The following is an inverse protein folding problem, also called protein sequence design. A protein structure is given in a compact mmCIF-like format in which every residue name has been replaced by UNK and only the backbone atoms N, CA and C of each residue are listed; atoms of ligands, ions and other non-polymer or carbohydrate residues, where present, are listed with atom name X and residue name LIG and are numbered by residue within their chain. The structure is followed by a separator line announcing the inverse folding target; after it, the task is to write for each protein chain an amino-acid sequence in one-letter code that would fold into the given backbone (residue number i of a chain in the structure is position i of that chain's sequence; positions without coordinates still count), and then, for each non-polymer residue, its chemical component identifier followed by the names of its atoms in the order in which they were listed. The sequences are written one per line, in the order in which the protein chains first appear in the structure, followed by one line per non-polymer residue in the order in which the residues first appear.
data_IF_819827898837
#
_entry.id   IF_819827898837
#
_cell.length_a   1.000
_cell.length_b   1.000
_cell.length_c   1.000
_cell.angle_alpha   90.00
_cell.angle_beta   90.00
_cell.angle_gamma   90.00
#
_symmetry.space_group_name_H-M   'P 1'
#
loop_
_entity.id
_entity.type
_entity.pdbx_description
1 polymer ?
#
# COMPACT_ATOMS: atom_id res chain seq x y z
N UNK A 1 5.03 15.43 13.10
CA UNK A 1 6.07 15.24 12.70
C UNK A 1 6.70 16.10 11.94
N UNK A 2 8.03 16.20 11.92
CA UNK A 2 8.63 17.13 11.45
C UNK A 2 8.83 17.03 10.02
N UNK A 3 9.23 17.77 8.88
CA UNK A 3 8.89 17.65 7.96
C UNK A 3 9.91 16.81 7.06
N UNK A 4 9.64 16.18 6.55
CA UNK A 4 10.88 15.66 5.53
C UNK A 4 11.52 16.31 4.58
N UNK A 5 13.05 15.90 4.69
CA UNK A 5 13.94 16.20 4.10
C UNK A 5 14.78 15.37 3.11
N UNK A 6 14.99 14.07 3.88
CA UNK A 6 15.88 12.92 2.76
C UNK A 6 14.75 12.11 2.33
N UNK A 7 14.01 11.69 1.79
CA UNK A 7 12.78 11.31 0.90
C UNK A 7 13.42 10.06 0.42
N UNK A 8 13.04 8.47 0.67
CA UNK A 8 13.55 7.41 -0.18
C UNK A 8 11.92 7.44 -1.19
N UNK A 9 12.25 7.17 -2.63
CA UNK A 9 11.51 6.74 -2.99
C UNK A 9 11.02 5.38 -3.60
N UNK A 10 10.54 4.69 -3.32
CA UNK A 10 10.33 3.19 -4.17
C UNK A 10 9.21 2.75 -5.08
N UNK A 11 9.66 3.05 -5.97
CA UNK A 11 8.97 2.42 -7.33
C UNK A 11 8.28 0.56 -7.46
N UNK A 12 7.15 0.65 -6.36
CA UNK A 12 6.72 -1.11 -7.14
C UNK A 12 6.08 -1.27 -8.66
N UNK A 13 5.57 -0.15 -9.39
CA UNK A 13 5.00 -0.65 -10.58
C UNK A 13 4.05 0.34 -10.47
N UNK A 14 3.16 -0.13 -10.83
CA UNK A 14 1.31 -0.24 -11.31
C UNK A 14 1.36 0.95 -12.53
N UNK A 15 -0.09 0.89 -12.26
CA UNK A 15 -0.41 2.06 -13.36
C UNK A 15 0.22 3.62 -13.74
N UNK A 16 0.51 4.24 -12.85
CA UNK A 16 1.49 5.58 -12.42
C UNK A 16 2.48 5.18 -13.70
N UNK A 17 2.91 4.11 -13.79
CA UNK A 17 4.27 4.33 -14.76
C UNK A 17 4.24 3.45 -15.96
N UNK A 18 3.13 2.95 -16.12
CA UNK A 18 2.69 2.23 -16.93
C UNK A 18 2.80 3.00 -18.67
N UNK A 19 3.12 2.52 -20.16
CA UNK A 19 3.40 2.70 -20.85
C UNK A 19 2.56 2.10 -21.96
N UNK A 20 2.10 2.90 -22.56
CA UNK A 20 1.29 2.10 -23.85
C UNK A 20 2.12 1.38 -24.65
N UNK A 21 1.84 -0.13 -25.52
CA UNK A 21 2.46 -0.92 -25.47
C UNK A 21 1.49 -1.46 -26.80
N UNK A 22 1.81 -2.19 -27.92
CA UNK A 22 1.12 -3.23 -28.58
C UNK A 22 -0.01 -4.08 -27.99
N UNK A 23 0.51 -4.52 -26.95
CA UNK A 23 -0.63 -5.41 -26.22
C UNK A 23 -1.44 -4.68 -25.58
N UNK A 24 -1.03 -3.60 -24.87
CA UNK A 24 -1.53 -2.31 -24.07
C UNK A 24 -0.62 -2.47 -23.18
N UNK A 25 -1.27 -1.94 -22.29
CA UNK A 25 -0.56 -1.23 -21.02
C UNK A 25 0.16 -1.89 -20.11
N UNK A 26 1.83 -1.24 -20.32
CA UNK A 26 2.56 -2.67 -19.56
C UNK A 26 3.45 -1.47 -18.23
N UNK A 27 3.75 -2.64 -17.32
CA UNK A 27 4.80 -1.74 -16.52
C UNK A 27 5.51 -1.37 -17.45
N UNK A 28 6.48 -0.43 -16.65
CA UNK A 28 7.79 -0.03 -17.36
C UNK A 28 8.68 0.79 -16.29
N UNK A 29 10.15 0.41 -17.09
CA UNK A 29 11.00 1.00 -16.07
C UNK A 29 11.19 2.16 -15.98
N UNK A 30 12.19 3.42 -15.50
CA UNK A 30 12.68 4.67 -15.64
C UNK A 30 11.41 5.80 -15.24
N UNK A 31 10.71 5.48 -14.50
CA UNK A 31 9.91 6.67 -14.07
C UNK A 31 10.65 7.77 -13.16
N UNK A 32 11.96 7.54 -12.94
CA UNK A 32 12.50 8.20 -12.02
C UNK A 32 12.95 9.71 -13.45
N UNK A 33 13.12 9.29 -14.09
CA UNK A 33 13.46 10.19 -15.46
C UNK A 33 12.08 11.23 -15.91
N UNK A 34 11.00 10.38 -15.71
CA UNK A 34 9.51 11.26 -15.54
C UNK A 34 9.76 12.01 -14.37
N UNK A 35 9.59 11.32 -13.32
CA UNK A 35 9.09 12.14 -12.31
C UNK A 35 10.25 13.46 -12.15
N UNK A 36 11.54 13.35 -12.61
CA UNK A 36 12.31 14.27 -12.29
C UNK A 36 12.30 15.46 -13.21
N UNK A 37 11.85 15.60 -14.41
CA UNK A 37 11.26 16.37 -15.49
C UNK A 37 9.97 16.72 -15.83
N UNK A 38 9.26 16.02 -14.54
CA UNK A 38 8.34 16.75 -14.54
C UNK A 38 8.11 17.71 -13.18
N UNK A 39 8.63 17.23 -12.00
CA UNK A 39 9.22 17.98 -11.18
C UNK A 39 9.59 19.31 -11.20
N UNK A 40 10.83 18.92 -12.26
CA UNK A 40 11.58 20.05 -13.19
C UNK A 40 10.81 21.87 -13.35
N UNK A 41 9.77 20.80 -14.15
CA UNK A 41 8.41 21.80 -14.93
C UNK A 41 8.21 22.60 -14.23
N UNK A 42 7.57 22.45 -12.91
CA UNK A 42 6.49 23.20 -11.70
C UNK A 42 7.81 24.40 -11.38
N UNK A 43 7.02 25.56 -11.13
CA UNK A 43 7.25 26.81 -10.56
C UNK A 43 7.46 26.51 -9.10
N UNK A 44 6.79 25.52 -8.57
CA UNK A 44 6.80 25.17 -7.20
C UNK A 44 7.07 23.98 -6.65
N UNK A 45 7.50 22.76 -7.49
CA UNK A 45 8.04 21.94 -6.67
C UNK A 45 8.28 21.62 -5.82
N UNK A 46 8.28 20.92 -4.20
CA UNK A 46 8.30 20.17 -3.13
C UNK A 46 9.88 20.31 -3.08
N UNK A 47 10.87 20.53 -2.62
CA UNK A 47 11.94 20.85 -2.26
C UNK A 47 12.34 19.36 -1.12
N UNK A 48 12.56 18.54 -2.06
CA UNK A 48 12.91 17.30 -0.99
C UNK A 48 13.99 17.03 -2.12
N UNK A 49 15.11 16.54 -0.80
CA UNK A 49 16.12 15.73 -1.56
C UNK A 49 15.73 14.25 -1.57
N UNK A 50 16.21 13.38 -2.48
CA UNK A 50 15.24 11.92 -2.87
C UNK A 50 16.06 11.02 -3.46
N UNK A 51 16.00 9.81 -3.31
CA UNK A 51 17.02 8.69 -3.81
C UNK A 51 15.40 8.09 -4.27
N UNK A 52 16.07 7.21 -5.37
CA UNK A 52 14.96 6.55 -6.01
C UNK A 52 15.55 5.31 -6.13
N UNK A 53 14.69 4.19 -5.52
CA UNK A 53 15.20 2.93 -5.94
C UNK A 53 13.27 2.02 -6.85
N UNK A 54 13.32 0.95 -8.16
CA UNK A 54 12.55 0.09 -8.71
C UNK A 54 12.63 -1.11 -7.91
N UNK A 55 11.79 -1.63 -8.09
CA UNK A 55 11.58 -3.03 -7.54
C UNK A 55 11.66 -3.78 -9.16
N UNK A 56 12.44 -4.88 -9.28
CA UNK A 56 13.01 -5.58 -10.26
C UNK A 56 12.49 -7.02 -10.48
N UNK A 57 11.34 -7.14 -11.40
CA UNK A 57 10.73 -6.46 -11.91
C UNK A 57 9.66 -5.43 -11.22
N UNK A 58 9.33 -4.28 -11.79
CA UNK A 58 8.27 -3.67 -12.10
C UNK A 58 7.03 -4.42 -11.54
N UNK A 59 6.01 -4.40 -10.61
CA UNK A 59 4.89 -5.28 -10.54
C UNK A 59 3.69 -4.58 -11.39
N UNK A 60 2.79 -5.15 -11.94
CA UNK A 60 1.53 -5.56 -12.07
C UNK A 60 0.84 -5.73 -10.27
N UNK A 61 0.17 -4.55 -9.83
CA UNK A 61 -0.54 -4.86 -8.67
C UNK A 61 -1.30 -5.79 -8.41
N UNK A 62 -1.85 -6.43 -9.07
CA UNK A 62 -2.98 -7.44 -9.29
C UNK A 62 -1.85 -8.43 -8.73
N UNK A 63 -0.37 -8.92 -9.11
CA UNK A 63 -0.16 -10.41 -8.78
C UNK A 63 1.06 -9.72 -7.02
N UNK A 64 1.07 -9.20 -6.56
CA UNK A 64 1.21 -8.76 -4.95
C UNK A 64 1.19 -10.04 -4.32
N UNK A 65 2.11 -10.27 -3.25
CA UNK A 65 2.31 -11.20 -2.78
C UNK A 65 2.63 -10.95 -1.56
N UNK A 66 2.47 -11.81 -0.05
CA UNK A 66 3.19 -11.58 0.94
C UNK A 66 4.91 -11.25 0.76
N UNK A 67 5.66 -11.87 -0.25
CA UNK A 67 7.20 -11.61 -0.34
C UNK A 67 7.55 -10.33 -0.72
N UNK A 68 5.99 -9.69 -1.61
CA UNK A 68 6.63 -8.54 -1.97
C UNK A 68 6.23 -7.42 -1.16
N UNK A 69 5.22 -8.03 0.04
CA UNK A 69 5.54 -6.80 1.15
C UNK A 69 6.51 -6.70 1.81
N UNK A 70 7.14 -8.07 2.35
CA UNK A 70 8.35 -8.36 3.20
C UNK A 70 9.52 -7.48 2.25
N UNK A 71 9.51 -7.77 1.21
CA UNK A 71 10.67 -6.81 0.05
C UNK A 71 10.29 -5.45 0.82
N UNK A 72 9.27 -4.82 0.38
CA UNK A 72 8.86 -3.84 0.91
C UNK A 72 9.53 -3.31 1.63
N UNK A 73 8.77 -3.98 3.36
CA UNK A 73 9.22 -3.65 4.60
C UNK A 73 10.74 -3.44 4.47
N UNK A 74 11.90 -4.79 4.41
CA UNK A 74 13.21 -4.35 4.37
C UNK A 74 13.69 -2.76 3.77
N UNK A 75 13.24 -3.02 2.04
CA UNK A 75 13.61 -1.38 1.59
C UNK A 75 13.80 -0.50 2.75
N UNK A 76 12.19 -0.42 3.31
CA UNK A 76 12.13 0.92 4.09
C UNK A 76 12.82 1.17 5.47
N UNK A 77 13.32 -0.25 5.78
CA UNK A 77 14.24 -0.65 6.94
C UNK A 77 15.66 0.36 6.51
N UNK A 78 15.85 -0.31 5.47
CA UNK A 78 17.43 -0.31 4.62
C UNK A 78 17.39 1.19 4.38
N UNK A 79 16.16 1.84 4.29
CA UNK A 79 15.88 3.26 4.13
C UNK A 79 16.33 3.88 5.11
N UNK A 80 15.72 3.61 6.26
CA UNK A 80 15.94 4.52 7.68
C UNK A 80 17.42 4.46 7.93
N UNK A 81 17.95 3.35 7.84
CA UNK A 81 19.39 2.92 8.44
C UNK A 81 20.18 3.75 7.66
N UNK A 82 20.17 4.14 6.15
CA UNK A 82 20.38 4.82 5.73
C UNK A 82 20.48 6.71 5.85
N UNK A 83 19.67 6.93 6.52
CA UNK A 83 19.37 8.14 7.01
C UNK A 83 18.13 8.95 5.97
N UNK A 84 17.24 8.20 5.64
CA UNK A 84 16.37 8.78 5.17
C UNK A 84 15.28 9.13 6.40
N UNK A 85 14.65 9.48 6.33
CA UNK A 85 13.89 11.01 7.11
C UNK A 85 12.14 10.56 7.07
N UNK A 86 11.83 9.63 5.18
CA UNK A 86 10.26 9.48 5.05
C UNK A 86 10.33 8.73 3.66
N UNK A 87 9.46 8.42 3.72
CA UNK A 87 9.04 7.16 2.55
C UNK A 87 8.08 7.19 1.56
N UNK A 88 8.78 7.22 0.46
CA UNK A 88 6.62 7.61 -0.59
C UNK A 88 6.64 6.02 -1.49
N UNK A 89 6.52 5.30 -1.47
CA UNK A 89 5.74 4.29 -2.29
C UNK A 89 4.78 4.58 -3.67
N UNK A 90 5.75 3.94 -4.53
CA UNK A 90 4.69 4.54 -5.84
C UNK A 90 3.92 2.90 -6.24
N UNK A 91 3.11 2.71 -6.11
CA UNK A 91 2.13 1.55 -5.90
C UNK A 91 0.92 1.41 -7.65
N UNK A 92 0.93 -0.18 -7.42
CA UNK A 92 -0.51 0.27 -8.32
C UNK A 92 -2.06 0.05 -7.49
N UNK A 93 -3.11 0.55 -8.17
CA UNK A 93 -4.12 0.58 -7.24
C UNK A 93 -4.81 -0.58 -6.85
N UNK A 94 -4.41 -1.76 -7.57
CA UNK A 94 -5.83 -2.89 -7.35
C UNK A 94 -5.26 -3.48 -5.80
N UNK A 95 -4.08 -3.59 -5.42
CA UNK A 95 -3.68 -3.85 -3.95
C UNK A 95 -3.13 -2.82 -3.11
N UNK A 96 -2.92 -1.82 -4.09
CA UNK A 96 -2.60 -0.52 -2.78
C UNK A 96 -3.01 -0.27 -1.44
N UNK A 97 -4.20 -0.90 -0.99
CA UNK A 97 -5.02 -0.56 0.16
C UNK A 97 -4.59 -2.00 1.02
N UNK A 98 -4.42 -3.25 0.18
CA UNK A 98 -3.63 -4.43 1.46
C UNK A 98 -2.21 -4.34 1.67
N UNK A 99 -1.52 -3.56 0.20
CA UNK A 99 -0.11 -3.17 0.80
C UNK A 99 0.00 -2.47 1.99
N UNK A 100 -0.87 -0.74 1.99
CA UNK A 100 -1.08 -0.17 3.23
C UNK A 100 -1.34 -0.95 4.32
N UNK A 101 -2.21 -1.63 4.30
CA UNK A 101 -2.54 -2.32 5.65
C UNK A 101 -1.49 -3.50 5.80
N UNK A 102 -1.05 -4.07 5.19
CA UNK A 102 -0.30 -4.85 5.83
C UNK A 102 1.19 -3.97 5.76
N UNK A 103 1.69 -3.09 5.27
CA UNK A 103 2.67 -2.55 5.89
C UNK A 103 2.37 -1.92 7.19
N UNK A 104 1.19 -1.08 7.57
CA UNK A 104 0.95 -0.83 8.42
C UNK A 104 1.45 -1.95 9.69
N UNK A 105 1.19 -2.84 9.69
CA UNK A 105 1.67 -3.75 10.84
C UNK A 105 2.86 -4.75 10.29
N UNK A 106 3.27 -4.38 9.52
CA UNK A 106 4.87 -4.81 9.63
C UNK A 106 6.12 -3.95 10.08
N UNK A 107 5.94 -2.86 10.00
CA UNK A 107 6.42 -1.24 10.25
C UNK A 107 5.71 -0.88 11.55
N UNK A 108 5.22 -1.34 12.53
CA UNK A 108 5.06 -0.82 14.05
C UNK A 108 6.24 -0.75 14.34
N UNK A 109 5.59 0.78 15.15
CA UNK A 109 7.13 1.56 15.62
C UNK A 109 8.40 1.99 15.02
N UNK A 110 8.04 2.12 13.55
CA UNK A 110 8.53 3.28 12.31
C UNK A 110 8.87 4.58 12.88
N UNK A 111 9.59 5.18 12.95
CA UNK A 111 9.72 6.50 13.36
C UNK A 111 9.79 7.38 12.56
N UNK A 112 9.43 6.64 11.08
CA UNK A 112 9.49 7.63 9.87
C UNK A 112 8.10 7.47 9.28
N UNK A 113 7.56 8.65 8.65
CA UNK A 113 6.59 8.37 7.95
C UNK A 113 6.37 7.81 6.60
N UNK A 114 5.75 6.49 6.14
CA UNK A 114 5.54 5.74 4.56
C UNK A 114 4.22 5.76 4.44
N UNK A 115 4.30 6.50 3.01
CA UNK A 115 2.99 7.46 2.30
C UNK A 115 3.31 6.31 0.74
N UNK A 116 1.99 6.19 0.69
CA UNK A 116 1.70 4.84 -0.46
C UNK A 116 1.08 6.43 -1.12
N UNK A 117 1.08 6.09 -3.02
CA UNK A 117 0.76 6.28 -3.37
C UNK A 117 0.35 5.72 -4.63
N UNK A 118 -0.40 6.06 -6.09
CA UNK A 118 -0.54 5.66 -7.11
C UNK A 118 -1.29 6.24 -8.07
N UNK A 119 -1.36 5.89 -9.37
CA UNK A 119 -2.65 6.42 -10.23
C UNK A 119 -3.65 5.74 -11.00
N UNK A 120 -4.76 6.44 -11.40
CA UNK A 120 -5.89 5.26 -11.84
C UNK A 120 -5.62 5.58 -13.69
N UNK A 121 -5.36 6.72 -14.49
CA UNK A 121 -4.30 7.12 -15.47
C UNK A 121 -3.07 6.32 -15.18
N UNK A 122 -2.03 6.02 -16.46
CA UNK A 122 -0.88 6.09 -16.53
C UNK A 122 -0.27 7.83 -16.60
N UNK A 123 0.91 8.31 -16.41
CA UNK A 123 1.37 9.54 -16.35
C UNK A 123 1.18 10.55 -17.10
N UNK A 124 1.87 9.77 -18.24
CA UNK A 124 1.56 10.00 -19.68
C UNK A 124 0.00 10.23 -20.65
N UNK A 125 -0.56 9.62 -19.79
CA UNK A 125 -2.15 10.02 -20.17
C UNK A 125 -2.89 11.38 -19.93
N UNK A 126 -3.44 12.11 -21.16
CA UNK A 126 -4.24 12.94 -21.06
C UNK A 126 -5.29 12.93 -20.09
N UNK A 127 -5.45 14.13 -18.59
CA UNK A 127 -6.31 13.93 -17.83
C UNK A 127 -6.15 13.10 -16.83
N UNK A 128 -4.50 12.34 -16.78
CA UNK A 128 -3.95 11.77 -15.40
C UNK A 128 -4.07 12.14 -14.06
N UNK A 129 -4.68 11.57 -13.05
CA UNK A 129 -4.39 11.77 -11.75
C UNK A 129 -2.61 11.62 -10.97
N UNK A 130 -2.00 11.03 -12.48
CA UNK A 130 -1.06 10.54 -11.59
C UNK A 130 -0.04 11.38 -10.97
N UNK A 131 -0.03 12.69 -11.60
CA UNK A 131 1.11 13.97 -11.32
C UNK A 131 0.42 14.65 -10.03
N UNK A 132 -0.50 15.07 -9.87
CA UNK A 132 -1.37 15.62 -8.83
C UNK A 132 -1.58 14.62 -7.51
N UNK A 133 -1.67 13.28 -7.97
CA UNK A 133 -1.73 12.75 -6.78
C UNK A 133 0.47 12.25 -6.30
N UNK A 134 0.93 12.57 -6.85
CA UNK A 134 2.49 12.82 -7.21
C UNK A 134 2.43 13.78 -6.07
N UNK A 135 2.54 14.78 -6.61
CA UNK A 135 3.42 16.26 -6.11
C UNK A 135 2.15 16.15 -5.01
N UNK A 136 0.89 15.88 -4.56
CA UNK A 136 0.83 16.48 -3.41
C UNK A 136 1.05 15.18 -2.11
N UNK A 137 1.36 13.98 -2.67
CA UNK A 137 2.45 13.02 -1.94
C UNK A 137 3.41 13.57 -1.35
N UNK A 138 4.58 14.36 -2.25
CA UNK A 138 5.10 14.91 -1.94
C UNK A 138 5.05 16.30 -0.97
N UNK A 139 4.15 17.18 -1.23
CA UNK A 139 3.90 18.25 -0.37
C UNK A 139 3.39 17.80 0.88
N UNK A 140 2.88 16.72 1.18
CA UNK A 140 2.33 16.17 2.63
C UNK A 140 3.16 15.70 3.56
N UNK A 141 4.10 14.75 3.02
CA UNK A 141 5.70 14.82 3.70
C UNK A 141 6.49 15.85 3.74
N UNK A 142 6.67 17.13 2.77
CA UNK A 142 7.45 17.79 3.10
C UNK A 142 7.00 18.79 4.07
N UNK A 143 5.86 18.88 4.54
CA UNK A 143 5.15 19.77 5.29
C UNK A 143 4.73 18.89 7.02
N UNK A 144 5.42 17.44 6.63
CA UNK A 144 5.27 17.04 7.93
C UNK A 144 4.23 16.42 8.76
N UNK A 145 3.19 16.55 7.59
CA UNK A 145 1.59 16.13 8.04
C UNK A 145 1.43 14.72 8.01
N UNK A 146 2.18 13.62 7.18
CA UNK A 146 2.41 12.50 7.14
C UNK A 146 2.95 11.58 8.85
N UNK A 147 2.21 10.22 8.88
CA UNK A 147 2.30 9.83 10.42
C UNK A 147 2.08 8.10 10.41
N UNK A 148 2.68 7.44 10.41
CA UNK A 148 2.83 5.89 10.35
C UNK A 148 2.62 5.67 9.06
N UNK A 149 2.33 4.76 8.32
CA UNK A 149 1.45 3.89 7.12
C UNK A 149 0.21 4.96 6.85
N UNK A 150 0.70 5.74 5.61
CA UNK A 150 -0.83 6.21 5.27
C UNK A 150 -1.04 6.37 3.29
N UNK A 151 -2.22 6.41 2.78
CA UNK A 151 -2.33 6.83 1.50
C UNK A 151 -2.14 7.76 1.25
N UNK A 152 -1.65 8.48 0.09
CA UNK A 152 -2.47 9.93 -0.06
C UNK A 152 -3.12 9.34 -2.10
N UNK A 153 -4.33 9.70 -2.13
CA UNK A 153 -4.90 9.50 -3.21
C UNK A 153 -5.82 10.73 -3.51
N UNK A 154 -6.30 11.48 -4.22
CA UNK A 154 -6.87 12.50 -4.77
C UNK A 154 -7.56 13.43 -3.75
N UNK A 155 -6.47 14.18 -3.39
CA UNK A 155 -6.21 15.20 -2.10
C UNK A 155 -6.68 15.02 -0.75
N UNK A 156 -6.83 13.30 -0.53
CA UNK A 156 -7.02 12.86 0.28
C UNK A 156 -5.86 11.90 1.67
N UNK A 157 -5.75 11.82 2.53
CA UNK A 157 -4.84 11.77 3.55
C UNK A 157 -5.74 10.45 4.04
N UNK A 158 -5.39 9.27 4.07
CA UNK A 158 -6.02 8.33 4.20
C UNK A 158 -5.26 7.14 4.89
N UNK A 159 -5.82 6.69 6.36
CA UNK A 159 -5.30 5.79 7.12
C UNK A 159 -5.05 4.35 6.69
N UNK A 160 -4.03 4.35 6.66
CA UNK A 160 -2.90 2.82 5.87
C UNK A 160 -3.74 1.54 6.33
N UNK A 161 -3.96 1.14 7.36
CA UNK A 161 -4.69 -0.11 8.21
C UNK A 161 -6.43 0.62 7.64
N UNK A 162 -6.78 1.01 7.17
CA UNK A 162 -8.43 1.32 7.20
C UNK A 162 -9.06 1.90 5.71
N UNK A 163 -7.79 1.76 4.85
CA UNK A 163 -8.11 2.48 3.54
C UNK A 163 -8.26 1.07 2.68
N UNK A 164 -9.69 1.63 2.01
CA UNK A 164 -9.92 0.81 0.91
C UNK A 164 -10.40 1.51 -0.68
N UNK A 165 -10.01 0.38 -1.08
CA UNK A 165 -10.28 0.91 -3.06
C UNK A 165 -11.98 0.40 -2.89
N UNK A 166 -12.98 1.76 -3.38
CA UNK A 166 -14.69 1.54 -3.45
C UNK A 166 -14.91 1.36 -4.85
N UNK A 167 -13.69 1.81 -5.42
CA UNK A 167 -14.36 2.73 -7.42
C UNK A 167 -13.05 2.08 -8.16
N UNK A 168 -13.29 1.57 -9.22
CA UNK A 168 -11.99 1.14 -10.29
C UNK A 168 -12.45 2.41 -11.63
N UNK A 169 -13.72 3.10 -11.34
CA UNK A 169 -13.92 4.00 -12.64
C UNK A 169 -14.13 5.31 -12.23
N UNK A 170 -13.18 5.97 -11.50
CA UNK A 170 -13.21 7.65 -10.70
C UNK A 170 -12.18 7.78 -10.05
N UNK A 171 -11.53 8.67 -10.08
CA UNK A 171 -9.98 9.81 -8.94
C UNK A 171 -10.80 9.61 -8.23
N UNK A 172 -11.54 9.36 -7.22
CA UNK A 172 -11.96 9.22 -6.26
C UNK A 172 -11.77 8.12 -5.57
N UNK A 173 -11.07 6.99 -5.87
CA UNK A 173 -11.21 5.35 -5.93
C UNK A 173 -11.08 4.89 -4.59
N UNK A 174 -10.57 5.75 -3.61
CA UNK A 174 -10.21 5.34 -2.43
C UNK A 174 -11.04 5.56 -0.81
N UNK A 175 -11.25 5.44 0.27
CA UNK A 175 -11.77 5.66 1.31
C UNK A 175 -11.75 5.46 2.92
N UNK A 176 -11.46 5.84 2.98
CA UNK A 176 -11.24 5.59 5.12
C UNK A 176 -12.23 4.85 5.40
N UNK A 177 -12.09 3.61 6.01
CA UNK A 177 -13.33 3.32 7.02
C UNK A 177 -13.00 3.93 7.99
N UNK A 178 -14.39 4.00 8.82
CA UNK A 178 -14.34 5.51 10.04
C UNK A 178 -14.23 4.34 10.89
N UNK A 179 -13.30 4.82 12.17
CA UNK A 179 -13.11 3.62 13.67
C UNK A 179 -14.31 4.05 14.44
N UNK A 180 -15.34 3.64 14.35
CA UNK A 180 -16.10 4.05 15.84
C UNK A 180 -15.92 4.24 16.93
N UNK A 181 -14.69 3.33 17.77
CA UNK A 181 -14.31 3.58 18.77
C UNK A 181 -12.66 4.10 18.83
N UNK A 182 -12.63 5.01 19.89
CA UNK A 182 -11.45 5.58 20.26
C UNK A 182 -10.70 4.50 21.32
N UNK A 183 -9.55 3.72 20.93
CA UNK A 183 -8.82 3.03 21.55
C UNK A 183 -7.24 4.09 21.56
N UNK A 184 -7.48 3.24 23.07
CA UNK A 184 -5.60 4.12 23.46
C UNK A 184 -4.68 3.72 22.83
N UNK A 185 -3.70 4.78 22.75
CA UNK A 185 -2.06 4.31 22.50
C UNK A 185 -1.68 2.97 22.99
N UNK A 186 -1.51 1.86 22.77
CA UNK A 186 -1.09 0.98 23.61
C UNK A 186 0.48 0.69 23.06
N UNK A 187 1.42 0.84 23.59
CA UNK A 187 3.21 0.42 23.55
C UNK A 187 2.46 -0.61 22.56
N UNK A 188 3.76 -0.99 21.33
CA UNK A 188 3.95 -1.89 20.46
C UNK A 188 4.59 -2.48 21.09
N UNK A 189 4.47 -4.08 21.07
CA UNK A 189 5.14 -4.91 21.97
C UNK A 189 6.30 -5.23 21.30
N UNK A 190 7.82 -5.29 21.76
CA UNK A 190 8.82 -5.32 20.93
C UNK A 190 8.65 -6.48 20.22
N UNK A 191 8.03 -7.63 20.53
CA UNK A 191 8.11 -8.61 19.88
C UNK A 191 7.40 -8.75 18.13
N UNK A 192 6.58 -6.99 18.25
CA UNK A 192 6.16 -7.09 16.80
C UNK A 192 6.41 -6.10 16.17
N UNK A 193 7.58 -4.97 16.86
CA UNK A 193 8.18 -4.20 16.21
C UNK A 193 8.66 -4.45 14.63
N UNK A 194 9.26 -2.98 13.98
CA UNK A 194 9.80 -3.61 12.52
C UNK A 194 10.82 -3.83 12.17
N UNK A 195 11.71 -4.14 13.51
CA UNK A 195 13.13 -4.92 13.09
C UNK A 195 12.51 -6.01 13.29
N UNK A 196 11.38 -7.06 13.99
CA UNK A 196 11.49 -8.34 13.61
C UNK A 196 11.16 -8.92 12.67
N UNK A 197 12.13 -10.29 12.78
CA UNK A 197 11.89 -11.36 11.09
C UNK A 197 10.63 -11.27 10.95
N UNK A 198 9.75 -11.75 9.87
CA UNK A 198 8.71 -12.18 9.44
C UNK A 198 8.88 -13.27 7.97
N UNK A 199 8.22 -13.65 8.09
CA UNK A 199 7.88 -14.81 7.07
C UNK A 199 6.73 -14.86 6.21
N UNK A 200 6.12 -15.58 5.12
CA UNK A 200 5.20 -15.50 4.84
C UNK A 200 4.69 -16.72 5.33
N UNK A 201 3.21 -16.70 5.07
CA UNK A 201 1.96 -18.33 5.61
C UNK A 201 0.96 -17.88 4.76
N UNK A 202 1.14 -19.71 4.59
CA UNK A 202 -0.04 -19.82 3.95
C UNK A 202 -1.20 -19.96 4.60
N UNK A 203 -2.28 -18.80 3.94
CA UNK A 203 -2.65 -17.75 4.65
C UNK A 203 -4.15 -18.31 3.53
N UNK A 204 -4.98 -18.88 3.83
CA UNK A 204 -6.70 -18.65 3.12
C UNK A 204 -7.33 -17.98 3.86
N UNK A 205 -8.44 -16.96 2.94
CA UNK A 205 -9.43 -15.89 3.22
C UNK A 205 -10.63 -16.24 3.01
N UNK A 206 -11.67 -16.85 4.05
CA UNK A 206 -13.14 -16.91 3.35
C UNK A 206 -13.97 -16.18 4.14
N UNK A 207 -14.53 -15.51 3.14
CA UNK A 207 -16.00 -14.36 3.70
C UNK A 207 -17.03 -15.89 3.63
N UNK A 208 -17.80 -15.37 4.44
CA UNK A 208 -18.82 -16.45 4.81
C UNK A 208 -19.98 -15.71 4.27
N UNK A 209 -20.81 -16.43 3.58
CA UNK A 209 -21.50 -16.26 2.58
C UNK A 209 -22.87 -17.51 2.44
N UNK A 210 -24.17 -16.99 2.74
CA UNK A 210 -25.74 -17.90 2.58
C UNK A 210 -25.51 -19.57 1.41
N UNK A 211 -25.16 -20.51 1.80
CA UNK A 211 -25.18 -21.50 0.98
C UNK A 211 -23.90 -22.37 1.57
N UNK A 212 -22.68 -21.37 1.95
CA UNK A 212 -21.41 -22.01 1.95
C UNK A 212 -21.95 -22.98 3.14
N UNK A 213 -20.86 -24.32 2.83
CA UNK A 213 -21.23 -25.95 3.24
C UNK A 213 -19.42 -26.12 3.95
N UNK A 214 -19.40 -27.40 5.36
CA UNK A 214 -19.20 -27.10 5.95
C UNK A 214 -17.52 -28.26 4.92
N UNK A 215 -18.04 -28.59 3.94
CA UNK A 215 -16.93 -29.35 3.02
C UNK A 215 -16.21 -28.54 2.04
N UNK A 216 -16.69 -27.14 2.23
CA UNK A 216 -15.76 -26.26 1.16
C UNK A 216 -14.46 -26.25 2.08
N UNK A 217 -14.96 -26.20 3.47
CA UNK A 217 -13.91 -25.66 4.47
C UNK A 217 -12.87 -26.76 4.51
N UNK A 218 -13.11 -27.92 4.42
CA UNK A 218 -12.13 -29.33 4.24
C UNK A 218 -11.48 -28.97 3.19
N UNK A 219 -12.09 -28.87 2.24
CA UNK A 219 -11.48 -28.65 0.62
C UNK A 219 -9.69 -27.46 1.11
N UNK A 220 -10.30 -26.68 1.96
CA UNK A 220 -8.96 -25.56 1.89
C UNK A 220 -7.93 -26.12 3.12
N UNK A 221 -8.81 -26.18 4.15
CA UNK A 221 -7.74 -27.54 5.52
C UNK A 221 -7.07 -28.43 4.75
N UNK A 222 -7.51 -29.10 3.81
CA UNK A 222 -6.41 -30.73 3.43
C UNK A 222 -5.72 -29.69 2.11
N UNK A 223 -5.84 -28.49 1.95
CA UNK A 223 -4.65 -27.59 0.81
C UNK A 223 -3.57 -27.51 1.94
N UNK A 224 -3.28 -27.49 3.07
CA UNK A 224 -2.50 -27.46 3.77
C UNK A 224 -2.09 -25.86 4.23
N UNK A 225 -3.33 -25.34 4.45
CA UNK A 225 -3.07 -24.16 5.15
C UNK A 225 -2.75 -23.87 6.13
N UNK A 226 -1.57 -22.79 6.63
CA UNK A 226 -1.05 -22.52 8.23
C UNK A 226 -2.31 -22.05 9.01
N UNK A 227 -2.92 -20.84 8.11
CA UNK A 227 -3.78 -20.01 8.63
C UNK A 227 -5.05 -20.12 7.70
N UNK A 228 -6.31 -19.68 8.44
CA UNK A 228 -7.49 -19.70 8.14
C UNK A 228 -8.18 -18.32 8.58
N UNK A 229 -8.42 -16.94 7.84
CA UNK A 229 -9.18 -15.82 8.22
C UNK A 229 -10.51 -16.54 7.95
N UNK A 230 -11.70 -16.15 8.57
CA UNK A 230 -13.10 -16.39 7.99
C UNK A 230 -13.72 -15.11 8.37
N UNK A 231 -14.14 -13.85 7.72
CA UNK A 231 -14.97 -12.83 7.71
C UNK A 231 -16.00 -13.18 7.73
N UNK A 232 -16.92 -13.48 8.82
CA UNK A 232 -18.22 -13.53 9.81
C UNK A 232 -18.84 -12.22 8.91
N UNK A 233 -20.23 -12.53 9.51
CA UNK A 233 -21.11 -11.39 9.62
C UNK A 233 -21.37 -10.45 10.46
N UNK A 234 -22.29 -9.37 10.58
CA UNK A 234 -21.75 -8.43 11.48
C UNK A 234 -21.70 -8.41 12.84
N UNK A 235 -22.43 -9.64 13.25
CA UNK A 235 -22.15 -10.07 15.23
C UNK A 235 -21.10 -11.39 15.05
N UNK A 236 -20.12 -11.52 14.05
CA UNK A 236 -19.40 -12.61 14.02
C UNK A 236 -19.87 -14.32 14.12
N UNK A 237 -21.30 -14.05 13.37
CA UNK A 237 -21.90 -15.39 13.26
C UNK A 237 -21.59 -15.51 12.02
N UNK A 238 -21.87 -17.21 11.56
CA UNK A 238 -21.47 -17.95 10.67
C UNK A 238 -23.04 -19.10 10.14
N UNK A 239 -23.32 -20.00 9.19
CA UNK A 239 -24.06 -20.93 9.00
C UNK A 239 -24.10 -21.78 10.48
N UNK A 240 -24.94 -22.28 10.78
CA UNK A 240 -24.47 -23.36 12.03
C UNK A 240 -25.88 -24.36 12.08
N UNK A 241 -26.08 -24.31 10.49
CA UNK A 241 -27.27 -25.52 10.52
C UNK A 241 -26.80 -26.84 9.76
N UNK A 242 -25.42 -26.82 9.45
CA UNK A 242 -24.37 -27.70 8.75
C UNK A 242 -24.41 -28.80 9.32
N UNK A 243 -24.80 -29.89 9.61
CA UNK A 243 -24.53 -31.01 10.83
C UNK A 243 -22.92 -31.91 10.22
N UNK A 244 -22.72 -31.32 9.34
CA UNK A 244 -21.14 -32.10 9.35
C UNK A 244 -20.20 -31.29 9.79
#
# INVERSE_FOLDING_TARGET
MLPVKNLFVLYTGGTIGMLQTPQGLAPAGGFEARMRDHLQSLGDAPDLRWRFAELQPPLDSANMTQGNWLAMRDAIVAALDAGHDGVLLLHGTDTLAYSAAALSFLLLDLPIPVLLTGSMLPAGAPGSDAWDNLVGALRVLQEGHARGVQVYFNDALLHGARVSKLRSDAFDAFAELPRPRHAEHAPVPAALGYRQPRREVNLAVLPLYPGLRAAHLRGLLDSGVEALLLECYGSGTGPSDDEE
#
